data_IF_641289740499
#
_entry.id   IF_641289740499
#
_cell.length_a   1.000
_cell.length_b   1.000
_cell.length_c   1.000
_cell.angle_alpha   90.00
_cell.angle_beta   90.00
_cell.angle_gamma   90.00
#
_symmetry.space_group_name_H-M   'P 1'
#
loop_
_entity.id
_entity.type
_entity.pdbx_description
1 polymer ?
#
# COMPACT_ATOMS: atom_id res chain seq x y z
N UNK A 1 -10.75 9.41 1.28
CA UNK A 1 -11.60 8.83 0.62
C UNK A 1 -12.85 8.30 1.15
N UNK A 2 -14.09 8.47 1.97
CA UNK A 2 -14.63 7.61 2.70
C UNK A 2 -15.40 6.64 2.03
N UNK A 3 -15.16 5.53 1.02
CA UNK A 3 -15.98 4.44 0.74
C UNK A 3 -15.63 3.77 1.67
N UNK A 4 -16.92 3.49 1.63
CA UNK A 4 -17.26 2.04 2.50
C UNK A 4 -17.21 0.57 1.22
N UNK A 5 -16.36 -0.36 1.00
CA UNK A 5 -16.34 -1.42 -0.10
C UNK A 5 -16.89 -2.49 0.79
N UNK A 6 -17.97 -3.37 0.04
CA UNK A 6 -18.40 -4.17 0.64
C UNK A 6 -16.98 -5.47 0.52
N UNK A 7 -16.30 -6.12 1.40
CA UNK A 7 -15.17 -7.18 1.31
C UNK A 7 -15.85 -8.42 0.13
N UNK A 8 -15.40 -8.88 -0.59
CA UNK A 8 -15.74 -9.98 -0.81
C UNK A 8 -14.58 -11.22 -0.18
N UNK A 9 -14.80 -12.30 -0.90
CA UNK A 9 -13.80 -13.52 -0.49
C UNK A 9 -12.51 -13.16 -1.60
N UNK A 10 -11.21 -13.24 -1.41
CA UNK A 10 -9.84 -13.89 -1.70
C UNK A 10 -9.97 -14.15 -3.29
N UNK A 11 -10.06 -13.94 -4.02
CA UNK A 11 -9.80 -14.98 -5.69
C UNK A 11 -8.47 -15.68 -5.38
N UNK A 12 -8.85 -16.73 -6.35
CA UNK A 12 -7.56 -17.91 -6.04
C UNK A 12 -6.23 -17.10 -7.17
N UNK A 13 -6.30 -15.92 -7.81
CA UNK A 13 -5.24 -15.04 -8.43
C UNK A 13 -4.75 -14.77 -7.13
N UNK A 14 -5.53 -13.86 -5.88
CA UNK A 14 -4.95 -12.71 -5.42
C UNK A 14 -4.61 -13.60 -4.22
N UNK A 15 -5.06 -14.86 -3.82
CA UNK A 15 -4.78 -15.82 -2.89
C UNK A 15 -2.92 -16.55 -3.45
N UNK A 16 -2.75 -16.38 -4.34
CA UNK A 16 -1.51 -17.16 -4.72
C UNK A 16 -0.91 -15.78 -4.81
N UNK A 17 -0.83 -14.42 -5.19
CA UNK A 17 0.53 -13.49 -4.78
C UNK A 17 0.13 -13.50 -3.09
N UNK A 18 -0.65 -13.87 -2.59
CA UNK A 18 -0.66 -13.44 -1.34
C UNK A 18 0.60 -14.63 -0.54
N UNK A 19 0.03 -15.90 -0.93
CA UNK A 19 0.52 -17.35 -0.43
C UNK A 19 2.03 -16.61 0.00
N UNK A 20 2.46 -16.59 -2.04
CA UNK A 20 4.08 -16.72 -2.21
C UNK A 20 4.48 -15.17 -1.51
N UNK A 21 3.94 -14.40 -0.95
CA UNK A 21 4.41 -13.41 -0.01
C UNK A 21 4.34 -13.83 1.44
N UNK A 22 3.44 -14.50 1.62
CA UNK A 22 3.50 -15.34 3.09
C UNK A 22 4.71 -15.90 3.44
N UNK A 23 5.15 -17.15 2.44
CA UNK A 23 6.31 -18.06 1.89
C UNK A 23 7.33 -17.02 2.18
N UNK A 24 7.49 -15.71 1.41
CA UNK A 24 9.05 -15.26 1.23
C UNK A 24 9.01 -14.13 2.56
N UNK A 25 8.39 -13.82 3.35
CA UNK A 25 7.94 -12.58 4.38
C UNK A 25 8.16 -13.33 5.84
N UNK A 26 7.44 -14.21 5.91
CA UNK A 26 6.76 -14.85 6.74
C UNK A 26 5.69 -14.71 7.70
N UNK A 27 4.99 -13.25 7.00
CA UNK A 27 3.98 -12.76 7.28
C UNK A 27 2.56 -12.90 6.81
N UNK A 28 1.78 -13.13 7.66
CA UNK A 28 0.50 -13.44 7.01
C UNK A 28 -0.40 -12.25 6.21
N UNK A 29 -1.01 -12.54 5.32
CA UNK A 29 -1.76 -11.26 5.02
C UNK A 29 -3.57 -11.56 4.82
N UNK A 30 -4.58 -10.90 5.58
CA UNK A 30 -5.79 -11.39 5.66
C UNK A 30 -6.71 -10.54 4.75
N UNK A 31 -6.37 -9.63 3.95
CA UNK A 31 -7.13 -8.92 3.36
C UNK A 31 -6.10 -8.18 2.08
N UNK A 32 -6.82 -7.87 1.11
CA UNK A 32 -5.79 -6.92 -0.26
C UNK A 32 -7.10 -6.10 -0.62
N UNK A 33 -6.69 -4.66 -0.85
CA UNK A 33 -7.40 -3.71 -1.55
C UNK A 33 -6.66 -3.65 -2.77
N UNK A 34 -7.31 -4.12 -4.04
CA UNK A 34 -6.74 -3.24 -5.13
C UNK A 34 -7.14 -2.39 -5.46
N UNK A 35 -6.11 -1.81 -6.41
CA UNK A 35 -6.37 0.07 -6.78
C UNK A 35 -5.63 -0.45 -8.38
N UNK A 36 -6.75 -0.05 -9.22
CA UNK A 36 -6.62 0.09 -10.68
C UNK A 36 -6.19 1.66 -11.04
N UNK A 37 -5.18 1.44 -11.48
CA UNK A 37 -4.90 2.86 -12.04
C UNK A 37 -4.98 2.66 -13.27
N UNK A 38 -5.51 3.23 -14.72
CA UNK A 38 -6.41 3.21 -15.74
C UNK A 38 -4.49 3.81 -16.67
N UNK A 39 -5.20 5.39 -17.19
CA UNK A 39 -3.83 5.87 -17.76
C UNK A 39 -3.08 6.88 -17.19
N UNK A 40 -2.07 6.83 -17.07
CA UNK A 40 -0.95 7.77 -16.32
C UNK A 40 -1.63 9.25 -15.92
N UNK A 41 -3.09 9.49 -15.84
CA UNK A 41 -3.80 10.47 -15.59
C UNK A 41 -4.27 10.40 -13.99
N UNK A 42 -4.60 9.21 -13.43
CA UNK A 42 -5.00 8.69 -12.21
C UNK A 42 -4.24 8.61 -11.61
N UNK A 43 -3.99 8.91 -10.31
CA UNK A 43 -3.38 8.81 -9.15
C UNK A 43 -4.11 8.69 -8.09
N UNK A 44 -2.98 7.94 -6.85
CA UNK A 44 -4.30 8.28 -5.35
C UNK A 44 -3.20 9.71 -5.21
N UNK A 45 -3.45 10.21 -4.15
CA UNK A 45 -3.56 11.85 -3.17
C UNK A 45 -2.67 11.19 -2.58
N UNK A 46 -1.40 11.79 -1.55
CA UNK A 46 -0.87 11.87 0.01
C UNK A 46 -1.87 11.40 0.87
N UNK A 47 -2.09 10.56 1.33
CA UNK A 47 -2.88 9.72 2.24
C UNK A 47 -1.77 8.99 3.30
N UNK A 48 -2.33 8.45 4.02
CA UNK A 48 -2.11 7.27 4.94
C UNK A 48 -2.95 6.39 5.28
N UNK A 49 -2.27 5.09 5.73
CA UNK A 49 -3.41 3.88 5.36
C UNK A 49 -4.39 3.97 6.95
N UNK A 50 -5.73 3.84 6.64
CA UNK A 50 -6.36 4.03 8.06
C UNK A 50 -5.97 3.22 9.34
N UNK A 51 -6.04 3.59 10.48
CA UNK A 51 -5.53 3.05 11.31
C UNK A 51 -6.84 2.07 11.59
N UNK A 52 -6.52 0.62 11.83
CA UNK A 52 -7.39 -0.79 11.94
C UNK A 52 -7.53 -0.61 13.42
N UNK A 53 -6.91 -0.27 13.95
CA UNK A 53 -6.82 -0.24 15.45
C UNK A 53 -6.05 -1.89 16.48
N UNK A 54 -6.35 -1.81 17.74
CA UNK A 54 -5.37 -2.62 17.97
C UNK A 54 -5.47 -3.76 17.47
N UNK A 55 -6.28 -4.30 17.12
CA UNK A 55 -5.94 -6.04 16.52
C UNK A 55 -5.65 -6.35 15.15
N UNK A 56 -5.46 -5.05 14.79
CA UNK A 56 -4.50 -5.38 13.11
C UNK A 56 -2.98 -4.64 12.83
N UNK A 57 -2.18 -5.27 12.28
CA UNK A 57 -1.38 -4.82 12.03
C UNK A 57 -0.64 -3.74 11.26
N UNK A 58 -0.41 -2.72 11.21
CA UNK A 58 -0.21 -1.24 9.88
C UNK A 58 0.86 -1.59 8.86
N UNK A 59 1.47 -2.83 9.38
CA UNK A 59 2.17 -2.93 7.70
C UNK A 59 1.22 -3.84 7.07
N UNK A 60 2.08 -3.54 5.62
CA UNK A 60 1.67 -3.51 4.37
C UNK A 60 2.21 -3.65 3.90
N UNK A 61 2.24 -4.50 2.21
CA UNK A 61 3.13 -4.86 1.46
C UNK A 61 2.45 -4.55 0.03
N UNK A 62 3.21 -3.36 -0.87
CA UNK A 62 2.35 -3.34 -2.05
C UNK A 62 3.02 -3.66 -2.96
N UNK A 63 2.40 -4.81 -3.81
CA UNK A 63 2.25 -4.86 -4.69
C UNK A 63 1.92 -4.41 -6.01
N UNK A 64 3.02 -4.36 -7.41
CA UNK A 64 2.93 -3.51 -8.19
C UNK A 64 2.56 -4.75 -9.45
N UNK A 65 1.75 -4.85 -10.27
CA UNK A 65 1.49 -5.20 -11.76
C UNK A 65 1.37 -3.97 -12.67
N UNK A 66 1.94 -4.41 -13.86
CA UNK A 66 1.78 -3.62 -15.48
C UNK A 66 2.97 -2.68 -15.78
N UNK A 67 2.15 -0.76 -15.44
CA UNK A 67 3.12 -0.18 -16.05
C UNK A 67 3.72 0.62 -14.50
N UNK A 68 4.99 0.91 -14.90
CA UNK A 68 6.16 1.46 -13.44
C UNK A 68 5.01 2.63 -13.33
N UNK A 69 5.07 2.70 -12.16
CA UNK A 69 4.44 4.15 -11.08
C UNK A 69 5.67 4.36 -10.18
N UNK A 70 5.25 5.51 -10.05
CA UNK A 70 6.44 6.59 -8.92
C UNK A 70 5.39 6.38 -8.07
N UNK A 71 6.11 5.55 -6.54
CA UNK A 71 5.57 5.74 -5.50
C UNK A 71 6.71 6.61 -4.20
N UNK A 72 5.48 7.52 -4.04
CA UNK A 72 6.22 8.64 -3.03
C UNK A 72 5.89 9.04 -1.64
N UNK A 73 6.86 9.44 -0.99
CA UNK A 73 5.91 9.13 0.65
C UNK A 73 6.58 10.80 1.03
N UNK A 74 6.26 11.22 1.89
CA UNK A 74 6.55 12.75 2.74
C UNK A 74 6.26 12.52 4.26
N UNK A 75 7.07 12.75 5.10
CA UNK A 75 6.68 13.26 6.43
C UNK A 75 5.11 13.93 6.87
N UNK A 76 4.28 13.19 7.58
CA UNK A 76 3.20 13.43 7.74
C UNK A 76 2.61 14.91 8.55
N UNK A 77 1.76 15.60 7.80
CA UNK A 77 1.44 16.95 8.03
C UNK A 77 2.17 17.76 7.94
N UNK A 78 3.31 17.39 6.78
CA UNK A 78 4.20 18.60 5.82
C UNK A 78 3.39 18.47 4.09
N UNK A 79 3.68 19.78 3.60
CA UNK A 79 2.49 20.03 2.22
C UNK A 79 3.68 19.71 1.06
N UNK A 80 4.94 20.74 1.42
CA UNK A 80 5.82 20.61 0.02
C UNK A 80 7.08 19.79 -0.10
N UNK A 81 7.53 18.66 0.52
CA UNK A 81 8.57 18.17 0.19
C UNK A 81 8.31 16.38 0.10
N UNK A 82 8.46 16.18 -0.90
CA UNK A 82 8.51 14.38 -1.20
C UNK A 82 9.82 14.10 -0.02
N UNK A 83 9.96 13.21 0.78
CA UNK A 83 11.18 12.84 0.93
C UNK A 83 11.78 11.26 0.55
N UNK A 84 10.87 10.67 0.08
CA UNK A 84 11.60 9.66 -0.18
C UNK A 84 10.94 9.44 -1.87
N UNK A 85 11.19 8.40 -2.32
CA UNK A 85 10.73 7.66 -3.73
C UNK A 85 11.16 6.56 -4.35
N UNK A 86 10.34 5.76 -4.80
CA UNK A 86 11.07 4.39 -5.58
C UNK A 86 9.82 4.41 -6.82
N UNK A 87 10.70 3.91 -8.12
CA UNK A 87 9.73 3.45 -9.13
C UNK A 87 9.34 2.01 -8.72
N UNK A 88 8.38 1.79 -9.01
CA UNK A 88 7.74 0.25 -8.90
C UNK A 88 7.35 0.09 -10.15
N UNK A 89 7.81 -1.21 -10.16
CA UNK A 89 7.93 -1.93 -11.38
C UNK A 89 6.87 -3.06 -11.55
N UNK A 90 6.57 -3.69 -12.92
CA UNK A 90 5.96 -5.08 -12.67
C UNK A 90 6.43 -5.92 -11.75
N UNK A 91 5.83 -6.43 -10.96
CA UNK A 91 6.32 -7.59 -9.93
C UNK A 91 6.79 -6.96 -8.61
N UNK A 92 7.46 -5.73 -8.71
CA UNK A 92 7.93 -5.26 -7.66
C UNK A 92 6.93 -4.62 -6.29
N UNK A 93 8.06 -5.42 -5.07
CA UNK A 93 6.64 -5.48 -3.93
C UNK A 93 7.75 -4.80 -2.81
N UNK A 94 6.78 -3.72 -2.31
CA UNK A 94 7.53 -2.64 -1.28
C UNK A 94 6.77 -2.86 -0.38
N UNK A 95 8.16 -3.70 0.78
CA UNK A 95 7.30 -3.39 2.30
C UNK A 95 7.09 -1.93 3.15
N UNK A 96 5.87 -1.97 3.52
CA UNK A 96 5.71 -0.54 4.59
C UNK A 96 5.45 -1.32 5.55
N UNK A 97 6.15 -0.74 6.77
CA UNK A 97 6.59 -1.60 8.37
C UNK A 97 6.86 -0.65 9.11
N UNK A 98 6.35 -0.79 10.30
CA UNK A 98 7.14 -0.13 11.62
C UNK A 98 6.23 1.02 11.53
N UNK A 99 7.26 2.33 11.64
CA UNK A 99 6.48 3.77 11.51
C UNK A 99 5.94 4.14 10.57
N UNK A 100 5.76 3.75 9.33
CA UNK A 100 5.41 3.98 7.63
C UNK A 100 3.73 4.23 8.15
N UNK A 101 3.00 3.51 8.73
CA UNK A 101 1.67 4.19 8.97
C UNK A 101 1.66 4.97 10.24
N UNK A 102 2.59 4.93 11.01
CA UNK A 102 2.00 5.52 12.20
C UNK A 102 1.73 6.75 12.75
N UNK A 103 0.14 7.00 13.24
CA UNK A 103 -0.80 8.39 13.05
C UNK A 103 -0.08 9.30 13.17
N UNK A 104 1.10 9.53 13.91
CA UNK A 104 1.21 10.82 14.45
C UNK A 104 3.02 10.91 14.48
N UNK A 105 3.80 10.28 13.70
CA UNK A 105 5.43 10.76 13.25
C UNK A 105 5.66 9.57 12.04
N UNK A 106 4.79 9.17 11.03
CA UNK A 106 4.66 8.27 9.68
C UNK A 106 4.93 9.40 8.83
N UNK A 107 3.91 8.86 7.43
CA UNK A 107 4.49 9.29 6.25
C UNK A 107 3.12 9.08 5.64
N UNK A 108 2.70 9.91 4.88
CA UNK A 108 2.04 9.75 3.56
C UNK A 108 2.34 9.32 2.78
N UNK A 109 1.87 8.27 1.84
CA UNK A 109 2.42 8.12 0.44
C UNK A 109 1.34 8.75 -0.72
N UNK A 110 1.78 8.59 -1.92
CA UNK A 110 0.99 8.63 -3.24
C UNK A 110 1.39 7.71 -4.34
N UNK A 111 0.71 7.46 -5.17
CA UNK A 111 0.65 7.05 -6.29
C UNK A 111 0.78 8.12 -7.48
#
# INVERSE_FOLDING_TARGET
SGKIMQPVPITPVVAAVRDALEESTGERFDCCLLNLYGDGDVACKYHQDPDHGRLWATDSIIVSIGETRRFSFRPLGTTDEESHWVRVQDGDCVSMFSHCNEPTTGYEHCV
#
